data_IF_189574013979
#
_entry.id   IF_189574013979
#
_cell.length_a   1.000
_cell.length_b   1.000
_cell.length_c   1.000
_cell.angle_alpha   90.00
_cell.angle_beta   90.00
_cell.angle_gamma   90.00
#
_symmetry.space_group_name_H-M   'P 1'
#
loop_
_entity.id
_entity.type
_entity.pdbx_description
1 polymer ?
#
# COMPACT_ATOMS: atom_id res chain seq x y z
N UNK A 1 -18.39 -4.55 4.98
CA UNK A 1 -17.75 -4.40 3.74
C UNK A 1 -16.71 -6.02 4.28
N UNK A 2 -16.88 -6.75 3.11
CA UNK A 2 -16.86 -8.33 3.03
C UNK A 2 -15.13 -8.89 2.65
N UNK A 3 -14.64 -9.67 3.59
CA UNK A 3 -13.58 -10.12 2.96
C UNK A 3 -13.52 -11.40 1.77
N UNK A 4 -12.74 -11.29 0.76
CA UNK A 4 -12.74 -12.19 -0.15
C UNK A 4 -11.36 -13.04 -0.01
N UNK A 5 -11.95 -14.53 0.13
CA UNK A 5 -10.67 -15.87 0.30
C UNK A 5 -10.85 -16.42 -0.52
N UNK A 6 -9.61 -16.99 -1.06
CA UNK A 6 -9.14 -17.71 -1.87
C UNK A 6 -8.30 -19.14 -1.26
N UNK A 7 -8.21 -19.91 -1.90
CA UNK A 7 -6.79 -21.15 -1.24
C UNK A 7 -5.65 -20.76 -1.16
N UNK A 8 -5.16 -19.40 -1.86
CA UNK A 8 -3.52 -19.07 -1.16
C UNK A 8 -3.90 -17.42 -0.85
N UNK A 9 -5.04 -16.63 -0.99
CA UNK A 9 -4.94 -15.31 -0.59
C UNK A 9 -6.44 -14.73 -0.18
N UNK A 10 -6.41 -13.83 0.88
CA UNK A 10 -7.45 -12.99 1.43
C UNK A 10 -6.82 -11.76 1.33
N UNK A 11 -8.22 -11.28 0.66
CA UNK A 11 -8.56 -9.89 0.51
C UNK A 11 -9.21 -9.24 1.60
N UNK A 12 -8.74 -8.46 2.28
CA UNK A 12 -9.38 -7.35 2.61
C UNK A 12 -9.46 -6.27 2.82
N UNK A 13 -10.68 -5.73 3.47
CA UNK A 13 -10.72 -4.20 3.74
C UNK A 13 -9.38 -3.54 4.10
N UNK A 14 -8.97 -2.07 3.63
CA UNK A 14 -7.95 -1.51 4.32
C UNK A 14 -7.85 -0.69 5.23
N UNK A 15 -7.37 -1.04 6.11
CA UNK A 15 -7.14 -0.36 7.41
C UNK A 15 -6.74 0.86 7.54
N UNK A 16 -7.02 2.14 7.51
CA UNK A 16 -6.04 3.26 7.17
C UNK A 16 -5.35 3.69 8.68
N UNK A 17 -6.07 3.54 10.01
CA UNK A 17 -5.31 3.98 11.00
C UNK A 17 -4.50 3.13 11.77
N UNK A 18 -3.90 2.19 10.44
CA UNK A 18 -3.46 0.72 11.04
C UNK A 18 -1.83 1.19 10.27
N UNK A 19 -0.86 1.48 11.37
CA UNK A 19 0.49 1.38 11.05
C UNK A 19 1.36 0.33 10.22
N UNK A 20 0.97 -1.01 10.98
CA UNK A 20 1.38 -1.83 9.87
C UNK A 20 1.25 -2.39 8.46
N UNK A 21 -0.23 -1.51 8.35
CA UNK A 21 -0.50 -1.69 7.09
C UNK A 21 0.20 -0.62 6.07
N UNK A 22 -0.08 0.72 6.48
CA UNK A 22 0.82 1.83 6.35
C UNK A 22 2.30 1.83 5.75
N UNK A 23 2.94 0.71 7.03
CA UNK A 23 4.26 0.36 6.66
C UNK A 23 4.39 -0.33 5.40
N UNK A 24 3.86 -1.56 5.51
CA UNK A 24 3.37 -2.82 4.24
C UNK A 24 3.33 -1.99 3.24
N UNK A 25 2.43 -1.23 2.64
CA UNK A 25 2.22 -0.53 1.53
C UNK A 25 3.44 0.56 1.04
N UNK A 26 4.21 1.09 2.29
CA UNK A 26 5.28 2.17 2.25
C UNK A 26 6.36 1.04 1.13
N UNK A 27 6.67 0.30 1.62
CA UNK A 27 7.80 -0.58 1.52
C UNK A 27 7.82 -0.85 -0.04
N UNK A 28 7.08 -1.23 -0.94
CA UNK A 28 6.54 -1.73 -1.90
C UNK A 28 6.17 -0.12 -2.90
N UNK A 29 5.72 1.01 -2.18
CA UNK A 29 5.27 2.48 -2.50
C UNK A 29 6.55 3.08 -2.79
N UNK A 30 7.76 3.18 -2.06
CA UNK A 30 9.24 3.66 -2.02
C UNK A 30 10.21 3.27 -2.83
N UNK A 31 9.68 1.85 -3.48
CA UNK A 31 10.34 1.96 -5.17
C UNK A 31 10.45 2.03 -6.33
N UNK A 32 11.63 2.92 -6.61
CA UNK A 32 11.72 3.80 -7.59
C UNK A 32 10.56 3.42 -9.15
N UNK A 33 11.53 2.49 -9.32
CA UNK A 33 10.88 1.70 -10.32
C UNK A 33 9.41 0.90 -10.38
N UNK A 34 9.00 1.22 -9.27
CA UNK A 34 6.94 0.79 -8.72
C UNK A 34 6.56 2.12 -9.26
N UNK A 35 7.18 3.73 -8.10
CA UNK A 35 6.26 4.51 -8.39
C UNK A 35 5.77 5.42 -10.45
N UNK A 36 6.68 5.46 -10.67
CA UNK A 36 6.97 5.52 -12.17
C UNK A 36 6.15 5.16 -12.94
N UNK A 37 5.33 3.96 -12.64
CA UNK A 37 5.21 2.56 -13.38
C UNK A 37 3.49 2.67 -13.14
N UNK A 38 2.94 3.44 -11.63
CA UNK A 38 1.93 3.31 -11.28
C UNK A 38 1.27 4.94 -11.19
N UNK A 39 1.81 5.43 -11.92
CA UNK A 39 1.72 7.27 -12.13
C UNK A 39 1.74 7.75 -11.00
N UNK A 40 2.52 7.14 -9.82
CA UNK A 40 3.09 8.72 -8.69
C UNK A 40 4.20 8.85 -8.55
N UNK A 41 5.34 9.66 -7.55
CA UNK A 41 6.29 9.62 -7.54
C UNK A 41 6.27 8.58 -5.76
N UNK A 42 7.82 7.76 -6.33
CA UNK A 42 8.00 6.78 -5.09
C UNK A 42 8.04 7.81 -3.76
N UNK A 43 7.05 7.13 -2.54
CA UNK A 43 6.91 7.62 -1.34
C UNK A 43 8.13 7.61 -0.60
N UNK A 44 7.97 8.54 0.04
CA UNK A 44 9.00 9.11 0.75
C UNK A 44 9.16 9.13 2.37
N UNK A 45 7.98 8.83 3.14
CA UNK A 45 7.49 8.55 4.21
C UNK A 45 6.26 7.37 3.81
N UNK A 46 6.08 6.63 5.31
CA UNK A 46 4.95 6.17 5.45
C UNK A 46 3.78 6.89 5.45
N UNK A 47 3.68 7.92 6.02
CA UNK A 47 2.24 8.34 5.66
C UNK A 47 1.92 8.94 4.28
N UNK A 48 3.31 9.01 3.53
CA UNK A 48 2.38 9.12 1.79
C UNK A 48 2.92 10.31 1.53
N UNK A 49 3.09 10.76 0.51
CA UNK A 49 3.11 12.33 -0.34
C UNK A 49 1.47 12.78 -0.86
N UNK A 50 1.06 13.43 0.04
CA UNK A 50 -0.07 13.81 -0.72
C UNK A 50 0.40 15.08 -1.30
N UNK A 51 -0.10 15.05 -2.52
CA UNK A 51 -0.27 16.19 -3.87
C UNK A 51 -1.85 16.51 -3.91
#
# INVERSE_FOLDING_TARGET
>A
MDTIETERLLLRPWKIDDAAEAASLFRYASDPEIGLRCGWPPHTSVEGQHA
#
